data_IF_704211333087
#
_entry.id   IF_704211333087
#
_cell.length_a   1.000
_cell.length_b   1.000
_cell.length_c   1.000
_cell.angle_alpha   90.00
_cell.angle_beta   90.00
_cell.angle_gamma   90.00
#
_symmetry.space_group_name_H-M   'P 1'
#
loop_
_entity.id
_entity.type
_entity.pdbx_description
1 polymer ?
#
# COMPACT_ATOMS: atom_id res chain seq x y z
N UNK A 1 46.39 10.83 -40.23
CA UNK A 1 46.46 12.11 -39.62
C UNK A 1 45.07 12.84 -40.23
N UNK A 2 44.11 13.24 -39.14
CA UNK A 2 42.81 13.70 -39.42
C UNK A 2 42.38 13.52 -38.29
N UNK A 3 42.73 14.20 -37.23
CA UNK A 3 41.40 14.60 -36.33
C UNK A 3 40.56 15.20 -35.76
N UNK A 4 39.37 15.54 -35.85
CA UNK A 4 38.27 16.44 -35.72
C UNK A 4 37.45 16.24 -34.40
N UNK A 5 38.01 16.53 -33.38
CA UNK A 5 37.09 16.11 -32.10
C UNK A 5 36.41 18.04 -32.10
N UNK A 6 35.22 18.49 -32.42
CA UNK A 6 34.91 19.80 -32.41
C UNK A 6 34.78 19.87 -30.33
N UNK A 7 35.26 21.30 -29.98
CA UNK A 7 35.25 21.95 -29.19
C UNK A 7 33.77 22.38 -29.11
N UNK A 8 32.86 22.16 -27.71
CA UNK A 8 31.87 23.11 -27.49
C UNK A 8 32.05 23.51 -26.50
N UNK A 9 31.40 24.65 -26.14
CA UNK A 9 32.10 25.76 -24.61
C UNK A 9 30.71 25.73 -23.49
N UNK A 10 31.31 26.06 -22.68
CA UNK A 10 30.60 26.20 -20.97
C UNK A 10 28.94 26.67 -21.27
N UNK A 11 28.33 25.87 -20.37
CA UNK A 11 26.95 26.47 -19.83
C UNK A 11 26.82 26.46 -18.47
N UNK A 12 27.19 28.03 -18.26
CA UNK A 12 26.63 28.67 -16.59
C UNK A 12 25.32 28.18 -16.70
N UNK A 13 24.67 27.90 -15.63
CA UNK A 13 23.39 27.95 -15.17
C UNK A 13 23.31 28.20 -13.66
N UNK A 14 22.11 29.07 -13.86
CA UNK A 14 22.30 29.95 -12.21
C UNK A 14 21.44 28.67 -11.46
N UNK A 15 21.66 29.43 -10.12
CA UNK A 15 20.59 28.97 -8.60
C UNK A 15 19.38 28.49 -9.18
N UNK A 16 18.82 27.55 -8.79
CA UNK A 16 17.56 27.29 -8.31
C UNK A 16 17.26 26.80 -6.73
N UNK A 17 16.87 27.59 -6.34
CA UNK A 17 16.37 27.95 -5.05
C UNK A 17 14.67 26.99 -4.92
N UNK A 18 14.91 26.18 -4.80
CA UNK A 18 13.49 25.13 -4.37
C UNK A 18 13.31 24.85 -2.68
N UNK A 19 13.17 26.61 -2.62
CA UNK A 19 11.79 26.52 -1.50
C UNK A 19 10.67 25.86 -1.64
N UNK A 20 10.72 24.63 -1.05
CA UNK A 20 9.14 24.14 -1.11
C UNK A 20 9.11 24.05 -0.04
N UNK A 21 7.57 24.62 1.03
CA UNK A 21 7.35 24.53 2.00
C UNK A 21 6.24 23.90 1.92
N UNK A 22 6.22 22.89 2.00
CA UNK A 22 4.97 21.70 2.10
C UNK A 22 4.81 21.07 3.76
N UNK A 23 4.47 21.70 4.24
CA UNK A 23 3.55 21.17 5.70
C UNK A 23 2.98 20.01 5.12
N UNK A 24 3.60 18.79 5.20
CA UNK A 24 2.52 18.10 4.51
C UNK A 24 3.47 16.20 5.45
N UNK A 25 2.68 16.11 6.38
CA UNK A 25 3.15 14.38 7.24
C UNK A 25 4.23 14.08 6.72
N UNK A 26 5.29 14.33 8.05
CA UNK A 26 6.30 13.42 8.56
C UNK A 26 5.75 12.31 9.69
N UNK A 27 4.95 11.21 8.47
CA UNK A 27 4.37 10.11 9.18
C UNK A 27 5.83 9.46 9.66
N UNK A 28 6.54 9.85 9.80
CA UNK A 28 7.51 8.86 10.58
C UNK A 28 6.86 8.61 12.46
N UNK A 29 6.47 7.50 11.80
CA UNK A 29 5.88 6.60 12.80
C UNK A 29 7.44 6.23 13.52
N UNK A 30 7.59 5.80 14.54
CA UNK A 30 8.93 5.86 15.39
C UNK A 30 8.75 4.21 15.00
N UNK A 31 10.14 3.88 15.43
CA UNK A 31 10.41 2.63 16.17
C UNK A 31 8.99 1.91 16.69
N UNK A 32 8.47 1.22 16.10
CA UNK A 32 6.86 1.68 16.58
C UNK A 32 7.22 -0.11 18.44
N UNK A 33 7.26 0.60 19.14
CA UNK A 33 7.27 -0.47 20.53
C UNK A 33 5.72 -0.30 20.18
N UNK A 34 5.10 -1.83 19.96
CA UNK A 34 3.93 -1.92 19.95
C UNK A 34 3.39 -2.35 21.15
N UNK A 35 2.26 -1.77 21.91
CA UNK A 35 2.19 -2.26 23.20
C UNK A 35 0.87 -3.35 22.63
N UNK A 36 1.41 -4.75 22.99
CA UNK A 36 0.61 -5.95 22.25
C UNK A 36 -0.74 -5.96 23.08
N UNK A 37 -0.92 -5.46 24.29
CA UNK A 37 -2.13 -5.47 24.98
C UNK A 37 -3.04 -4.55 24.77
N UNK A 38 -2.62 -3.44 24.56
CA UNK A 38 -3.27 -2.12 23.87
C UNK A 38 -3.38 -1.74 22.16
N UNK A 39 -3.77 -2.99 21.69
CA UNK A 39 -3.82 -2.32 19.97
C UNK A 39 -4.94 -1.54 19.55
N UNK A 40 -4.41 -0.41 18.96
CA UNK A 40 -6.03 0.67 18.17
C UNK A 40 -6.17 -0.07 16.94
N UNK A 41 -7.44 -0.33 16.27
CA UNK A 41 -7.65 -0.67 15.24
C UNK A 41 -7.01 0.26 14.11
N UNK A 42 -6.75 1.53 14.17
CA UNK A 42 -5.91 2.17 12.98
C UNK A 42 -4.27 1.85 12.83
N UNK A 43 -3.75 1.28 14.14
CA UNK A 43 -2.62 0.94 13.99
C UNK A 43 -2.78 -0.30 13.26
N UNK A 44 -3.48 -1.06 13.17
CA UNK A 44 -3.32 -2.69 12.52
C UNK A 44 -4.57 -2.40 11.71
N UNK A 45 -4.60 -1.62 10.84
CA UNK A 45 -5.15 -1.93 9.51
C UNK A 45 -4.08 -2.21 8.56
N UNK A 46 -4.27 -2.82 7.17
CA UNK A 46 -3.18 -3.04 6.06
C UNK A 46 -4.16 -1.57 5.05
N UNK A 47 -2.91 -1.43 4.27
CA UNK A 47 -2.76 -0.08 3.32
C UNK A 47 -3.56 -0.30 2.55
N UNK A 48 -3.32 -1.44 1.88
CA UNK A 48 -3.66 -2.16 0.47
C UNK A 48 -5.71 -2.71 0.63
N UNK A 49 -5.39 -3.79 2.08
CA UNK A 49 -6.90 -3.87 1.56
C UNK A 49 -7.87 -3.05 2.65
N UNK A 50 -7.08 -2.34 3.57
CA UNK A 50 -8.37 -1.54 4.35
C UNK A 50 -9.01 -2.15 5.35
N UNK A 51 -8.59 -3.64 5.68
CA UNK A 51 -9.07 -4.28 6.76
C UNK A 51 -8.22 -4.54 7.74
N UNK A 52 -8.39 -5.26 9.14
CA UNK A 52 -8.03 -5.52 10.15
C UNK A 52 -6.60 -6.41 9.18
N UNK A 53 -5.16 -6.48 9.77
CA UNK A 53 -4.57 -7.14 9.06
C UNK A 53 -4.09 -9.18 9.32
N UNK A 54 -4.26 -9.72 8.21
CA UNK A 54 -4.54 -11.08 8.07
C UNK A 54 -2.85 -11.25 8.30
N UNK A 55 -2.16 -11.81 9.47
CA UNK A 55 -0.96 -12.56 9.25
C UNK A 55 0.30 -11.70 8.58
N UNK A 56 0.22 -9.96 9.66
CA UNK A 56 0.91 -9.21 9.29
C UNK A 56 2.33 -9.17 9.33
N UNK A 57 2.83 -8.83 8.27
CA UNK A 57 3.96 -8.84 7.99
C UNK A 57 5.27 -7.76 7.46
N UNK A 58 5.91 -7.28 8.29
CA UNK A 58 6.92 -5.65 8.59
C UNK A 58 7.62 -5.76 7.14
N UNK A 59 7.85 -5.44 6.41
CA UNK A 59 8.91 -4.99 5.61
C UNK A 59 9.89 -4.10 6.18
N UNK A 60 11.57 -4.01 5.66
CA UNK A 60 12.76 -3.40 6.29
C UNK A 60 11.95 -1.87 6.41
N UNK A 61 11.19 -1.63 5.34
CA UNK A 61 11.23 0.04 5.17
C UNK A 61 9.91 0.10 6.59
N UNK A 62 9.39 -0.26 7.41
CA UNK A 62 8.79 -0.15 8.69
C UNK A 62 6.94 0.06 8.07
N UNK A 63 6.61 -0.51 6.72
CA UNK A 63 5.52 -0.31 6.75
C UNK A 63 5.20 -2.13 6.68
N UNK A 64 3.49 -1.99 7.21
CA UNK A 64 2.66 -3.32 7.51
C UNK A 64 1.92 -3.95 6.57
N UNK A 65 1.66 -5.09 6.42
CA UNK A 65 0.60 -5.75 5.37
C UNK A 65 0.18 -6.92 5.73
N UNK A 66 -1.16 -7.62 5.29
CA UNK A 66 -1.13 -8.40 5.19
C UNK A 66 -0.32 -9.33 4.47
N UNK A 67 -0.04 -10.87 4.54
CA UNK A 67 0.72 -11.59 3.91
C UNK A 67 0.10 -11.78 2.30
N UNK A 68 -1.06 -12.15 2.56
CA UNK A 68 -1.58 -11.86 1.39
C UNK A 68 -1.12 -10.69 0.15
N UNK A 69 -1.93 -10.09 0.59
CA UNK A 69 -1.76 -8.84 0.14
C UNK A 69 -0.11 -8.70 -0.46
N UNK A 70 0.69 -8.46 0.77
CA UNK A 70 2.27 -8.44 -0.17
C UNK A 70 2.53 -9.76 -1.43
N UNK A 71 2.24 -10.78 -0.86
CA UNK A 71 2.45 -11.79 -2.05
C UNK A 71 1.30 -11.37 -3.54
N UNK A 72 0.22 -10.74 -3.25
CA UNK A 72 0.01 -9.94 -4.36
C UNK A 72 0.91 -8.98 -5.14
N UNK A 73 1.46 -8.92 -4.13
CA UNK A 73 2.43 -7.62 -4.54
C UNK A 73 3.83 -7.70 -5.37
N UNK A 74 3.83 -9.16 -5.22
CA UNK A 74 4.90 -9.48 -5.86
C UNK A 74 4.64 -10.78 -7.09
N UNK A 75 3.69 -10.77 -6.95
CA UNK A 75 3.43 -11.44 -8.12
C UNK A 75 2.70 -10.64 -9.68
N UNK A 76 2.43 -9.31 -8.90
CA UNK A 76 2.96 -8.13 -10.14
C UNK A 76 3.70 -7.79 -10.56
N UNK A 77 5.16 -8.87 -10.09
CA UNK A 77 6.51 -8.26 -10.07
C UNK A 77 6.89 -6.76 -9.63
N UNK A 78 6.10 -6.43 -8.07
CA UNK A 78 6.32 -5.49 -7.33
C UNK A 78 7.41 -5.64 -6.41
N UNK A 79 8.72 -6.22 -6.55
CA UNK A 79 9.57 -5.71 -5.35
C UNK A 79 9.79 -4.71 -4.35
N UNK A 80 9.04 -4.18 -4.14
CA UNK A 80 8.69 -3.10 -3.76
C UNK A 80 7.52 -2.18 -2.53
N UNK A 81 7.85 -2.13 -1.64
CA UNK A 81 7.16 -1.41 -0.59
C UNK A 81 5.60 -0.50 -1.80
N UNK A 82 4.28 -0.97 -1.25
CA UNK A 82 3.52 -0.10 -1.94
C UNK A 82 3.14 1.47 -1.31
N UNK A 83 3.49 1.51 0.05
CA UNK A 83 3.50 3.10 0.64
C UNK A 83 4.63 3.96 0.40
N UNK A 84 5.92 3.17 0.23
CA UNK A 84 6.86 4.14 0.18
C UNK A 84 8.04 3.65 -1.35
N UNK A 85 7.63 2.72 -1.50
CA UNK A 85 8.44 2.08 -2.82
C UNK A 85 9.75 1.96 -3.06
N UNK A 86 10.31 1.52 -1.40
CA UNK A 86 11.77 1.05 -1.29
C UNK A 86 11.41 -0.41 -1.60
N UNK A 87 12.66 -0.68 -2.13
CA UNK A 87 12.87 -2.39 -2.42
C UNK A 87 13.12 -3.47 -1.43
N UNK A 88 12.60 -4.24 -1.32
CA UNK A 88 12.75 -5.17 -0.24
C UNK A 88 13.02 -6.74 -0.82
N UNK A 89 12.75 -6.89 -1.93
CA UNK A 89 13.11 -8.63 -2.47
C UNK A 89 14.60 -8.86 -1.67
N UNK A 90 15.72 -8.35 -2.04
CA UNK A 90 16.30 -9.42 -0.79
C UNK A 90 16.11 -9.91 0.43
N UNK A 91 15.69 -9.04 1.21
CA UNK A 91 15.02 -9.22 2.38
C UNK A 91 13.76 -10.49 2.33
N UNK A 92 12.94 -10.07 1.49
CA UNK A 92 11.78 -11.06 1.06
C UNK A 92 12.89 -12.83 0.92
N UNK A 93 13.84 -13.05 -0.21
CA UNK A 93 14.01 -13.80 -0.13
C UNK A 93 14.68 -14.83 0.98
N UNK A 94 15.52 -14.05 1.97
CA UNK A 94 15.68 -14.36 3.31
C UNK A 94 14.62 -14.65 4.27
N UNK A 95 13.46 -14.23 4.07
CA UNK A 95 12.57 -13.75 5.21
C UNK A 95 11.93 -15.32 5.07
N UNK A 96 11.37 -15.40 3.64
CA UNK A 96 10.59 -16.68 2.72
C UNK A 96 11.54 -18.15 2.89
N UNK A 97 12.72 -18.05 3.36
CA UNK A 97 13.84 -19.00 3.44
C UNK A 97 13.15 -19.85 4.37
N UNK A 98 13.52 -18.46 5.80
CA UNK A 98 13.65 -18.45 7.23
C UNK A 98 12.12 -18.72 7.81
N UNK A 99 10.99 -18.51 7.29
CA UNK A 99 9.87 -18.93 7.76
C UNK A 99 9.21 -17.88 8.55
N UNK A 100 9.92 -16.11 8.58
CA UNK A 100 10.11 -15.42 9.33
C UNK A 100 9.48 -14.40 9.07
N UNK A 101 8.43 -14.63 7.69
CA UNK A 101 7.52 -12.86 7.20
C UNK A 101 6.67 -12.54 8.40
N UNK A 102 5.64 -13.55 8.69
CA UNK A 102 5.04 -13.34 9.71
C UNK A 102 4.91 -12.81 11.25
N UNK A 103 4.85 -11.61 11.43
CA UNK A 103 4.88 -10.96 13.27
C UNK A 103 4.17 -11.66 13.83
N UNK A 104 4.67 -13.18 14.77
CA UNK A 104 3.75 -14.16 15.32
C UNK A 104 3.19 -13.33 16.43
N UNK A 105 3.98 -12.53 17.37
CA UNK A 105 3.33 -11.74 18.74
C UNK A 105 1.94 -10.74 18.44
N UNK A 106 2.22 -9.83 16.74
CA UNK A 106 1.32 -9.18 16.61
C UNK A 106 0.51 -9.51 16.69
N UNK A 107 0.56 -10.86 15.60
CA UNK A 107 -1.12 -11.68 15.12
C UNK A 107 -1.78 -11.81 15.92
N UNK A 108 -0.99 -12.64 17.41
CA UNK A 108 -1.69 -13.50 18.19
C UNK A 108 -2.16 -12.05 19.34
N UNK A 109 -1.66 -10.98 18.91
CA UNK A 109 -2.94 -9.72 19.80
C UNK A 109 -3.83 -9.52 18.74
N UNK A 110 -3.40 -9.24 17.46
CA UNK A 110 -4.67 -8.59 16.76
C UNK A 110 -5.92 -9.93 17.01
N UNK A 111 -5.51 -11.08 16.55
CA UNK A 111 -6.77 -12.05 17.14
C UNK A 111 -7.30 -12.06 18.59
N UNK A 112 -6.64 -11.84 19.60
CA UNK A 112 -7.16 -11.72 21.00
C UNK A 112 -8.07 -9.93 21.16
N UNK A 113 -7.57 -9.83 20.58
CA UNK A 113 -8.62 -8.11 20.73
C UNK A 113 -9.50 -7.77 19.57
N UNK A 114 -9.12 -8.25 18.24
CA UNK A 114 -10.25 -7.55 17.30
C UNK A 114 -10.93 -9.27 16.30
N UNK A 115 -11.19 -9.68 17.44
CA UNK A 115 -11.78 -11.42 16.37
C UNK A 115 -13.34 -11.46 15.83
N UNK A 116 -13.69 -10.53 16.43
CA UNK A 116 -15.16 -10.53 15.76
C UNK A 116 -14.85 -9.88 14.46
N UNK A 117 -13.90 -8.61 13.91
CA UNK A 117 -13.67 -7.94 12.49
C UNK A 117 -13.22 -8.99 11.93
N UNK A 118 -12.21 -10.20 12.27
CA UNK A 118 -11.76 -10.95 11.41
C UNK A 118 -12.86 -12.51 11.01
N UNK A 119 -13.69 -12.64 11.72
CA UNK A 119 -15.00 -13.54 11.57
C UNK A 119 -15.94 -13.12 10.45
N UNK A 120 -15.85 -11.65 10.33
CA UNK A 120 -17.15 -11.10 9.52
C UNK A 120 -16.63 -10.99 7.85
N UNK A 121 -15.35 -11.34 7.70
CA UNK A 121 -14.95 -11.39 6.29
C UNK A 121 -14.86 -12.86 5.46
N UNK A 122 -15.29 -13.77 6.40
CA UNK A 122 -15.21 -15.22 6.15
C UNK A 122 -16.33 -15.74 6.16
N UNK A 123 -17.36 -15.10 5.93
CA UNK A 123 -18.96 -15.34 5.17
C UNK A 123 -19.12 -14.89 4.40
N UNK A 124 -19.63 -15.60 3.05
CA UNK A 124 -20.25 -15.45 2.32
C UNK A 124 -21.78 -16.08 2.31
N UNK A 125 -22.55 -14.37 3.06
CA UNK A 125 -24.42 -14.46 3.24
C UNK A 125 -24.58 -12.92 3.00
N UNK A 126 -25.00 -13.18 1.71
CA UNK A 126 -26.08 -11.89 1.32
C UNK A 126 -27.65 -11.97 2.36
N UNK A 127 -27.76 -10.73 2.37
CA UNK A 127 -28.86 -10.09 2.08
C UNK A 127 -29.55 -10.10 3.60
N UNK A 128 -30.00 -8.78 4.46
CA UNK A 128 -31.08 -8.32 4.47
C UNK A 128 -31.31 -6.76 5.25
N UNK A 129 -31.75 -5.61 4.60
CA UNK A 129 -32.83 -5.23 4.35
C UNK A 129 -33.75 -4.75 5.92
N UNK A 130 -34.03 -4.06 6.64
CA UNK A 130 -34.14 -2.34 6.31
C UNK A 130 -34.46 -1.48 7.59
N UNK A 131 -34.49 -0.42 7.27
CA UNK A 131 -35.59 0.17 7.43
C UNK A 131 -35.20 1.30 6.38
N UNK A 132 -36.41 1.97 5.34
CA UNK A 132 -36.39 2.82 4.35
C UNK A 132 -36.45 3.95 4.97
N UNK A 133 -36.41 5.13 3.61
CA UNK A 133 -37.23 5.91 3.10
C UNK A 133 -36.30 6.78 1.71
N UNK A 134 -36.89 6.47 0.33
CA UNK A 134 -36.63 7.20 -0.52
C UNK A 134 -36.04 8.37 -1.26
N UNK A 135 -34.79 7.92 -2.50
CA UNK A 135 -35.47 9.15 -3.33
C UNK A 135 -34.85 8.38 -4.52
N UNK A 136 -35.47 8.31 -5.49
CA UNK A 136 -35.10 7.48 -6.94
C UNK A 136 -34.36 8.91 -7.42
N UNK A 137 -33.17 7.79 -8.30
CA UNK A 137 -32.47 8.82 -9.15
C UNK A 137 -31.84 7.69 -9.73
N UNK A 138 -32.18 8.04 -11.30
CA UNK A 138 -31.91 7.79 -12.22
C UNK A 138 -30.70 7.57 -12.36
N UNK A 139 -29.86 6.16 -12.94
CA UNK A 139 -28.46 6.19 -12.98
C UNK A 139 -28.73 6.93 -14.73
N UNK A 140 -27.45 8.00 -14.79
CA UNK A 140 -26.94 8.34 -16.13
C UNK A 140 -26.39 6.90 -16.70
N UNK A 141 -27.09 6.99 -17.88
CA UNK A 141 -26.81 5.76 -19.42
C UNK A 141 -25.52 6.36 -19.72
N UNK A 142 -24.18 5.39 -19.57
CA UNK A 142 -23.14 4.89 -20.05
C UNK A 142 -23.08 5.01 -21.70
N UNK A 143 -22.29 6.08 -22.31
CA UNK A 143 -22.67 6.04 -23.98
C UNK A 143 -21.62 5.18 -24.43
N UNK A 144 -22.24 4.16 -25.19
CA UNK A 144 -21.51 3.41 -25.94
C UNK A 144 -20.32 3.66 -27.11
N UNK A 145 -19.30 2.15 -27.29
CA UNK A 145 -17.85 2.69 -27.90
C UNK A 145 -18.33 3.36 -29.93
N UNK A 146 -17.46 3.82 -30.31
CA UNK A 146 -16.93 3.35 -31.57
C UNK A 146 -17.67 4.74 -32.62
N UNK A 147 -16.79 5.61 -33.01
CA UNK A 147 -17.28 6.19 -35.13
C UNK A 147 -15.96 6.76 -35.17
N UNK A 148 -15.22 6.01 -36.20
CA UNK A 148 -13.56 6.93 -36.87
C UNK A 148 -14.13 8.00 -37.22
N UNK A 149 -13.73 8.98 -37.19
CA UNK A 149 -13.85 10.17 -37.93
C UNK A 149 -12.98 10.13 -39.38
N UNK A 150 -13.36 9.93 -40.63
CA UNK A 150 -13.14 9.97 -41.81
C UNK A 150 -13.05 10.92 -42.31
N UNK A 151 -11.75 11.81 -42.78
CA UNK A 151 -11.21 12.64 -43.79
C UNK A 151 -11.83 12.84 -45.31
#
# INVERSE_FOLDING_TARGET
MSSKLLNFPAATATRFVSNSSTSGSSRILPSVAWNYDNLRLAEVLCPVCQSVLVEPVFLPCKHLFCRDCLSGTIEKNSLCCPCCRKRFGTWYRHASRGNTLVHERLWEAIQSQFRELLEDESSPRATKASTASHATTTFPKLNSPGSLRKE
#
